data_IF_542754544236
#
_entry.id   IF_542754544236
#
_cell.length_a   1.000
_cell.length_b   1.000
_cell.length_c   1.000
_cell.angle_alpha   90.00
_cell.angle_beta   90.00
_cell.angle_gamma   90.00
#
_symmetry.space_group_name_H-M   'P 1'
#
loop_
_entity.id
_entity.type
_entity.pdbx_description
1 polymer ?
#
# COMPACT_ATOMS: atom_id res chain seq x y z
N UNK A 1 -19.72 9.75 -4.96
CA UNK A 1 -19.86 8.99 -5.38
C UNK A 1 -19.50 8.84 -6.68
N UNK A 2 -18.96 7.42 -7.34
CA UNK A 2 -18.79 7.22 -8.86
C UNK A 2 -20.30 6.66 -9.08
N UNK A 3 -21.49 7.54 -10.26
CA UNK A 3 -22.39 6.69 -10.73
C UNK A 3 -22.09 5.64 -11.12
N UNK A 4 -22.98 4.76 -10.86
CA UNK A 4 -22.48 2.79 -11.73
C UNK A 4 -23.46 2.23 -12.37
N UNK A 5 -23.34 2.06 -13.31
CA UNK A 5 -24.44 1.37 -14.10
C UNK A 5 -24.98 0.10 -13.32
N UNK A 6 -25.99 -0.21 -13.24
CA UNK A 6 -26.49 -1.87 -13.07
C UNK A 6 -26.38 -2.89 -14.17
N UNK A 7 -25.38 -3.24 -14.19
CA UNK A 7 -25.66 -4.45 -15.08
C UNK A 7 -26.34 -5.87 -14.28
N UNK A 8 -27.12 -6.20 -15.23
CA UNK A 8 -28.16 -7.64 -15.04
C UNK A 8 -27.33 -8.62 -16.05
N UNK A 9 -26.93 -9.99 -15.55
CA UNK A 9 -26.34 -11.05 -16.00
C UNK A 9 -27.42 -11.60 -15.80
N UNK A 10 -28.05 -12.67 -17.09
CA UNK A 10 -28.96 -13.93 -16.80
C UNK A 10 -28.46 -14.55 -16.23
N UNK A 11 -27.45 -15.04 -15.63
CA UNK A 11 -26.85 -15.92 -15.00
C UNK A 11 -26.70 -15.94 -13.57
N UNK A 12 -27.03 -14.68 -12.80
CA UNK A 12 -27.62 -14.31 -11.92
C UNK A 12 -28.24 -13.18 -11.45
N UNK A 13 -29.41 -13.43 -10.17
CA UNK A 13 -29.95 -12.27 -10.10
C UNK A 13 -29.43 -11.36 -9.21
N UNK A 14 -28.25 -10.93 -9.09
CA UNK A 14 -27.41 -10.28 -8.32
C UNK A 14 -27.15 -8.57 -9.03
N UNK A 15 -27.12 -7.78 -8.37
CA UNK A 15 -27.18 -6.26 -8.71
C UNK A 15 -25.49 -6.30 -9.02
N UNK A 16 -25.22 -6.26 -9.83
CA UNK A 16 -23.24 -5.83 -10.36
C UNK A 16 -23.33 -4.38 -10.71
N UNK A 17 -23.07 -3.97 -10.06
CA UNK A 17 -22.32 -2.18 -10.63
C UNK A 17 -20.98 -2.09 -11.03
N UNK A 18 -21.04 -1.33 -11.99
CA UNK A 18 -19.81 -1.23 -12.93
C UNK A 18 -19.69 0.45 -12.66
N UNK A 19 -18.50 0.88 -12.64
CA UNK A 19 -18.15 2.55 -12.72
C UNK A 19 -18.31 3.01 -14.19
N UNK A 20 -18.84 3.61 -14.17
CA UNK A 20 -19.22 4.49 -15.09
C UNK A 20 -20.56 4.22 -16.35
N UNK A 21 -20.62 4.25 -17.13
CA UNK A 21 -21.98 3.50 -17.99
C UNK A 21 -21.36 3.51 -19.87
N UNK A 22 -21.92 2.15 -20.57
CA UNK A 22 -21.66 2.27 -22.00
C UNK A 22 -21.80 3.55 -22.51
N UNK A 23 -20.75 4.05 -23.28
CA UNK A 23 -21.13 5.32 -24.35
C UNK A 23 -22.12 4.81 -25.27
N UNK A 24 -22.69 3.43 -26.10
CA UNK A 24 -23.22 3.05 -26.82
C UNK A 24 -23.32 1.36 -26.91
N UNK A 25 -24.25 1.09 -28.17
CA UNK A 25 -24.31 -0.38 -28.45
C UNK A 25 -24.35 -0.20 -30.01
N UNK A 26 -23.79 -1.83 -30.06
CA UNK A 26 -23.79 -1.66 -31.71
C UNK A 26 -25.19 -2.67 -31.86
N UNK A 27 -25.82 -2.51 -33.07
CA UNK A 27 -27.42 -3.54 -33.51
C UNK A 27 -27.09 -3.45 -34.49
N UNK A 28 -26.94 -4.54 -34.83
CA UNK A 28 -26.42 -5.09 -36.63
C UNK A 28 -25.51 -4.49 -36.60
N UNK A 29 -25.46 -4.28 -38.06
CA UNK A 29 -24.28 -2.75 -38.69
C UNK A 29 -24.12 -1.35 -38.31
N UNK A 30 -25.51 -0.90 -37.10
CA UNK A 30 -25.23 0.03 -36.90
C UNK A 30 -25.03 0.15 -35.07
N UNK A 31 -24.33 1.95 -35.38
CA UNK A 31 -23.92 2.07 -33.68
C UNK A 31 -24.63 3.08 -33.28
N UNK A 32 -25.11 2.73 -32.07
CA UNK A 32 -25.87 3.93 -31.52
C UNK A 32 -24.84 4.10 -30.41
N UNK A 33 -25.52 5.33 -30.14
CA UNK A 33 -24.95 6.61 -28.75
C UNK A 33 -25.86 6.25 -27.72
N UNK A 34 -25.62 6.36 -26.36
CA UNK A 34 -26.15 6.72 -25.40
C UNK A 34 -26.17 8.24 -24.72
N UNK A 35 -26.89 9.13 -25.02
CA UNK A 35 -26.92 10.51 -24.71
C UNK A 35 -27.81 10.43 -23.92
N UNK A 36 -28.79 10.29 -23.66
CA UNK A 36 -29.48 10.27 -22.62
C UNK A 36 -29.18 9.48 -21.18
N UNK A 37 -28.87 10.18 -20.06
CA UNK A 37 -28.67 9.57 -19.03
C UNK A 37 -29.24 9.78 -17.72
N UNK A 38 -30.14 8.43 -17.31
CA UNK A 38 -31.08 8.38 -16.06
C UNK A 38 -30.71 8.18 -14.98
N UNK A 39 -30.71 9.10 -14.10
CA UNK A 39 -29.61 9.63 -12.75
C UNK A 39 -30.49 9.15 -11.74
N UNK A 40 -30.50 7.83 -10.88
CA UNK A 40 -31.73 7.22 -10.04
C UNK A 40 -30.55 7.37 -8.73
N UNK A 41 -31.49 8.41 -7.63
CA UNK A 41 -30.53 8.42 -6.36
C UNK A 41 -31.54 7.52 -5.96
N UNK A 42 -30.75 6.70 -4.59
CA UNK A 42 -31.10 5.76 -4.19
C UNK A 42 -31.24 6.57 -2.50
N UNK A 43 -32.03 6.48 -1.97
CA UNK A 43 -32.05 6.90 -0.58
C UNK A 43 -32.99 6.14 0.40
N UNK A 44 -32.13 6.85 1.59
CA UNK A 44 -33.12 5.74 3.11
C UNK A 44 -33.38 7.07 4.14
N UNK A 45 -34.59 7.09 4.58
CA UNK A 45 -34.85 8.00 5.87
C UNK A 45 -34.95 7.62 7.04
N UNK A 46 -33.60 8.10 7.68
CA UNK A 46 -33.28 7.52 8.74
C UNK A 46 -34.22 7.55 9.69
N UNK A 47 -34.25 6.75 11.68
CA UNK A 47 -35.03 7.37 11.94
C UNK A 47 -35.36 9.23 12.79
N UNK A 48 -34.26 9.59 12.48
CA UNK A 48 -34.73 11.14 12.84
C UNK A 48 -34.97 12.00 11.66
N UNK A 49 -35.75 11.25 10.57
CA UNK A 49 -35.94 11.76 9.77
C UNK A 49 -35.66 12.39 8.58
N UNK A 50 -34.33 12.55 8.44
CA UNK A 50 -32.98 12.61 7.58
C UNK A 50 -32.88 11.80 6.71
N UNK A 51 -32.52 12.38 5.17
CA UNK A 51 -32.76 12.21 4.25
C UNK A 51 -31.31 11.21 4.04
N UNK A 52 -31.11 9.96 3.73
CA UNK A 52 -29.59 9.45 3.46
C UNK A 52 -29.31 9.10 1.97
N UNK A 53 -28.10 9.65 1.41
CA UNK A 53 -28.04 9.18 0.01
C UNK A 53 -27.66 7.79 0.32
N UNK A 54 -27.91 6.64 -0.63
CA UNK A 54 -27.24 4.70 -0.70
C UNK A 54 -26.73 4.83 -1.52
N UNK A 55 -27.33 5.35 -3.17
CA UNK A 55 -25.78 5.15 -3.41
C UNK A 55 -26.63 6.30 -5.01
N UNK A 56 -26.04 5.91 -6.54
CA UNK A 56 -26.10 6.68 -7.20
C UNK A 56 -26.25 5.46 -9.09
N UNK A 57 -27.37 5.47 -8.96
CA UNK A 57 -27.60 4.40 -10.34
C UNK A 57 -27.86 5.35 -11.30
N UNK A 58 -26.88 4.86 -12.71
CA UNK A 58 -27.06 5.80 -14.11
C UNK A 58 -27.76 4.33 -14.24
N UNK A 59 -28.71 4.58 -15.60
CA UNK A 59 -29.55 3.91 -17.13
C UNK A 59 -29.07 4.66 -17.95
N UNK A 60 -27.77 4.10 -18.32
CA UNK A 60 -28.28 4.70 -20.28
C UNK A 60 -29.15 4.94 -21.14
N UNK A 61 -29.62 5.69 -21.95
CA UNK A 61 -30.33 5.55 -22.61
C UNK A 61 -30.08 6.32 -24.08
N UNK A 62 -30.81 5.81 -25.65
CA UNK A 62 -30.21 6.50 -26.47
C UNK A 62 -31.55 6.52 -27.27
N UNK A 63 -31.95 8.38 -27.41
CA UNK A 63 -32.97 8.98 -27.50
C UNK A 63 -32.88 10.04 -28.64
N UNK A 64 -33.71 9.65 -30.51
CA UNK A 64 -33.14 10.29 -31.35
C UNK A 64 -34.43 11.71 -30.88
N UNK A 65 -33.35 12.85 -31.48
CA UNK A 65 -34.44 14.70 -31.54
C UNK A 65 -33.86 14.96 -30.32
N UNK A 66 -33.26 14.89 -29.11
CA UNK A 66 -33.08 15.53 -28.15
C UNK A 66 -34.20 15.54 -27.24
N UNK A 67 -35.36 14.80 -26.92
CA UNK A 67 -35.90 15.32 -26.35
C UNK A 67 -36.16 14.55 -25.17
N UNK A 68 -35.87 15.42 -24.23
CA UNK A 68 -35.78 14.55 -22.74
C UNK A 68 -37.43 13.85 -21.99
N UNK A 69 -38.33 13.59 -22.86
CA UNK A 69 -39.51 12.97 -22.44
C UNK A 69 -39.52 11.66 -23.40
N UNK A 70 -40.15 10.34 -23.31
CA UNK A 70 -40.32 9.15 -24.07
C UNK A 70 -41.97 9.11 -24.11
N UNK A 71 -42.38 9.65 -25.54
CA UNK A 71 -43.85 10.00 -25.84
C UNK A 71 -44.35 9.04 -25.65
N UNK A 72 -43.33 7.71 -26.61
CA UNK A 72 -44.00 6.26 -26.55
C UNK A 72 -42.76 5.12 -25.94
N UNK A 73 -43.28 4.14 -26.13
CA UNK A 73 -42.79 2.57 -25.83
C UNK A 73 -41.89 1.83 -26.77
N UNK A 74 -41.60 2.24 -27.76
CA UNK A 74 -41.29 2.24 -28.86
C UNK A 74 -40.78 3.76 -29.32
N UNK A 75 -39.37 4.03 -29.60
CA UNK A 75 -38.57 5.60 -29.83
C UNK A 75 -37.47 4.91 -30.96
N UNK A 76 -37.01 5.90 -31.54
CA UNK A 76 -36.00 5.74 -32.28
C UNK A 76 -34.42 5.95 -31.50
N UNK A 77 -33.60 5.31 -31.97
CA UNK A 77 -32.62 5.36 -30.85
C UNK A 77 -30.99 6.40 -31.63
N UNK A 78 -30.59 7.12 -31.23
CA UNK A 78 -29.61 7.95 -31.71
C UNK A 78 -28.77 6.94 -32.62
N UNK A 79 -28.50 7.19 -33.98
CA UNK A 79 -27.89 6.25 -34.83
C UNK A 79 -26.90 7.29 -34.88
N UNK A 80 -25.62 6.78 -35.50
CA UNK A 80 -24.04 7.77 -35.76
C UNK A 80 -24.31 6.92 -36.71
N UNK A 81 -24.50 8.17 -37.94
CA UNK A 81 -24.59 7.76 -39.35
C UNK A 81 -23.33 8.71 -39.94
N UNK A 82 -22.99 9.70 -39.16
CA UNK A 82 -22.14 10.73 -40.12
C UNK A 82 -20.47 10.55 -39.09
N UNK A 83 -19.28 11.36 -39.70
CA UNK A 83 -18.14 11.51 -39.16
C UNK A 83 -18.22 12.45 -37.92
N UNK A 84 -18.77 13.22 -37.75
CA UNK A 84 -18.94 14.59 -37.23
C UNK A 84 -20.76 14.76 -37.24
N UNK A 85 -21.40 14.61 -35.75
CA UNK A 85 -22.41 14.49 -35.60
C UNK A 85 -22.61 15.51 -34.64
N UNK A 86 -23.61 16.53 -34.58
CA UNK A 86 -24.16 17.19 -32.88
C UNK A 86 -24.84 16.51 -32.25
N UNK A 87 -24.66 15.58 -31.10
CA UNK A 87 -25.81 15.24 -30.62
C UNK A 87 -25.87 16.21 -29.04
N UNK A 88 -27.31 16.25 -28.67
CA UNK A 88 -27.56 17.04 -26.98
C UNK A 88 -27.48 15.64 -26.17
N UNK A 89 -26.89 16.19 -25.39
CA UNK A 89 -26.90 15.32 -24.22
C UNK A 89 -28.12 15.61 -23.03
N UNK A 90 -28.95 14.56 -23.04
CA UNK A 90 -29.97 15.01 -21.92
C UNK A 90 -29.79 14.39 -20.51
N UNK A 91 -30.35 14.63 -19.33
CA UNK A 91 -30.25 13.60 -18.18
C UNK A 91 -31.67 13.65 -17.49
N UNK A 92 -32.20 12.59 -16.98
CA UNK A 92 -33.56 13.01 -16.04
C UNK A 92 -32.78 12.21 -14.60
N UNK A 93 -33.51 13.14 -13.67
CA UNK A 93 -33.17 12.74 -12.28
C UNK A 93 -34.73 11.65 -11.58
N UNK A 94 -34.33 10.42 -10.74
CA UNK A 94 -35.59 9.89 -10.04
C UNK A 94 -35.07 9.78 -9.00
N UNK A 95 -35.98 9.19 -7.66
CA UNK A 95 -35.63 9.46 -6.67
C UNK A 95 -36.36 7.95 -6.02
N UNK A 96 -35.51 6.88 -5.92
CA UNK A 96 -36.15 5.73 -5.24
C UNK A 96 -35.92 5.59 -3.49
N UNK A 97 -37.19 5.41 -2.63
CA UNK A 97 -36.62 4.81 -1.55
C UNK A 97 -36.37 3.11 -1.70
N UNK A 98 -35.09 3.17 -0.85
CA UNK A 98 -34.44 1.59 -0.40
C UNK A 98 -34.67 1.29 0.96
N UNK A 99 -35.04 0.42 1.29
CA UNK A 99 -35.26 0.01 3.09
C UNK A 99 -33.94 -0.52 3.26
N UNK A 100 -32.95 0.00 4.39
CA UNK A 100 -31.90 0.11 4.86
C UNK A 100 -31.24 -1.62 4.33
N UNK A 101 -30.72 -1.55 3.82
CA UNK A 101 -29.82 -2.28 3.44
C UNK A 101 -28.58 -2.44 4.40
N UNK A 102 -27.65 -2.78 4.40
CA UNK A 102 -25.99 -2.77 5.40
C UNK A 102 -25.18 -1.86 4.64
N UNK A 103 -24.11 -1.99 5.53
CA UNK A 103 -23.08 -0.85 4.71
C UNK A 103 -23.27 -0.66 3.37
N UNK A 104 -23.47 0.56 2.89
CA UNK A 104 -24.10 1.10 1.64
C UNK A 104 -22.69 0.51 0.07
N UNK A 105 -21.50 0.56 0.85
CA UNK A 105 -20.21 -0.05 0.19
C UNK A 105 -20.33 -1.46 -0.24
N UNK A 106 -21.04 -1.86 0.12
CA UNK A 106 -20.42 -3.51 0.30
C UNK A 106 -21.51 -3.81 -1.12
N UNK A 107 -22.08 -3.10 -1.83
CA UNK A 107 -22.50 -3.10 -3.42
C UNK A 107 -21.55 -2.71 -4.46
N UNK A 108 -20.39 -2.11 -3.96
CA UNK A 108 -19.18 -1.72 -4.65
C UNK A 108 -18.24 -3.49 -4.86
N UNK A 109 -18.46 -3.80 -3.67
CA UNK A 109 -17.58 -4.93 -3.69
C UNK A 109 -17.86 -6.57 -4.51
N UNK A 110 -17.58 -7.06 -5.43
CA UNK A 110 -17.35 -8.23 -6.57
C UNK A 110 -17.55 -9.17 -5.27
N UNK A 111 -18.94 -9.72 -4.87
CA UNK A 111 -18.50 -11.18 -4.12
C UNK A 111 -17.62 -12.03 -4.36
N UNK A 112 -16.87 -12.55 -3.42
CA UNK A 112 -15.61 -13.32 -3.60
C UNK A 112 -16.48 -14.56 -4.19
N UNK A 113 -15.93 -15.25 -5.07
CA UNK A 113 -16.58 -16.75 -5.52
C UNK A 113 -15.46 -17.44 -4.03
N UNK A 114 -16.77 -18.47 -3.93
CA UNK A 114 -16.37 -19.20 -2.57
C UNK A 114 -15.18 -20.02 -3.06
N UNK A 115 -15.50 -20.88 -4.11
CA UNK A 115 -14.63 -21.72 -4.76
C UNK A 115 -12.81 -21.69 -4.86
N UNK A 116 -13.09 -20.50 -5.30
CA UNK A 116 -11.51 -19.74 -5.73
C UNK A 116 -10.93 -19.01 -3.98
N UNK A 117 -11.92 -18.72 -3.68
CA UNK A 117 -11.01 -17.90 -2.27
C UNK A 117 -10.73 -19.46 -1.51
N UNK A 118 -11.16 -20.49 -1.39
CA UNK A 118 -11.20 -21.77 -0.80
C UNK A 118 -9.60 -22.10 -1.67
N UNK A 119 -9.86 -22.34 -2.35
CA UNK A 119 -8.99 -22.86 -3.39
C UNK A 119 -7.35 -21.85 -2.71
N UNK A 120 -7.31 -20.96 -2.98
CA UNK A 120 -6.16 -19.84 -2.86
C UNK A 120 -5.51 -20.14 -1.09
N UNK A 121 -6.72 -20.14 -0.25
CA UNK A 121 -6.49 -20.37 1.07
C UNK A 121 -5.91 -21.54 1.36
N UNK A 122 -6.48 -22.91 0.84
CA UNK A 122 -5.91 -24.13 0.87
C UNK A 122 -4.37 -23.84 -0.03
N UNK A 123 -3.91 -23.68 -1.07
CA UNK A 123 -2.79 -23.18 -1.62
C UNK A 123 -1.73 -21.92 -0.71
N UNK A 124 -2.17 -21.17 -0.32
CA UNK A 124 -1.48 -19.99 0.82
C UNK A 124 -1.08 -21.31 1.79
N UNK A 125 -1.76 -22.12 2.29
CA UNK A 125 -1.87 -22.97 3.55
C UNK A 125 -0.62 -24.19 3.02
N UNK A 126 -0.83 -24.80 1.98
CA UNK A 126 0.29 -25.48 2.07
C UNK A 126 1.88 -25.27 1.74
N UNK A 127 2.06 -23.91 0.71
CA UNK A 127 3.11 -23.07 0.54
C UNK A 127 3.53 -22.70 1.98
N UNK A 128 2.77 -22.18 2.94
CA UNK A 128 3.26 -21.51 4.28
C UNK A 128 4.26 -22.82 4.86
N UNK A 129 2.85 -24.12 4.90
CA UNK A 129 3.85 -25.20 5.89
C UNK A 129 5.10 -25.77 5.20
N UNK A 130 4.99 -25.82 3.71
CA UNK A 130 6.25 -26.31 2.89
C UNK A 130 7.42 -25.41 3.81
N UNK A 131 7.53 -23.86 3.47
CA UNK A 131 8.44 -22.84 3.94
C UNK A 131 8.47 -23.15 5.80
N UNK A 132 7.75 -23.76 6.57
CA UNK A 132 8.13 -23.55 7.87
C UNK A 132 8.87 -24.81 7.73
N UNK A 133 8.47 -26.23 7.30
CA UNK A 133 9.48 -27.42 7.05
C UNK A 133 10.42 -27.37 6.71
N UNK A 134 10.93 -26.38 5.75
CA UNK A 134 12.24 -26.34 4.81
C UNK A 134 12.83 -25.13 6.20
N UNK A 135 12.33 -24.38 6.81
CA UNK A 135 13.20 -23.67 7.88
C UNK A 135 13.56 -24.45 8.78
N UNK A 136 12.31 -25.55 9.50
CA UNK A 136 12.54 -26.21 10.17
C UNK A 136 13.40 -27.46 10.15
N UNK A 137 13.44 -28.17 9.23
CA UNK A 137 14.70 -28.85 8.83
C UNK A 137 16.04 -27.98 8.56
N UNK A 138 16.59 -26.74 8.26
CA UNK A 138 17.52 -26.53 7.93
C UNK A 138 17.83 -26.18 9.57
N UNK A 139 17.14 -25.70 10.31
CA UNK A 139 17.61 -25.43 11.52
C UNK A 139 18.04 -26.48 12.67
N UNK A 140 16.91 -27.66 12.04
CA UNK A 140 17.08 -28.98 12.66
C UNK A 140 18.60 -29.78 12.71
N UNK A 141 18.98 -29.49 11.17
CA UNK A 141 19.96 -29.93 10.58
C UNK A 141 21.40 -29.53 11.40
N UNK A 142 21.29 -27.97 10.98
CA UNK A 142 22.16 -26.72 11.73
C UNK A 142 22.22 -27.16 13.20
N UNK A 143 21.21 -27.50 13.85
CA UNK A 143 21.64 -28.02 15.28
C UNK A 143 22.04 -29.07 15.50
N UNK A 144 21.72 -30.08 15.26
CA UNK A 144 22.26 -31.96 15.27
C UNK A 144 23.39 -31.40 14.58
N UNK A 145 24.27 -31.15 13.61
CA UNK A 145 25.39 -30.74 13.21
C UNK A 145 26.48 -30.39 14.04
N UNK A 146 25.99 -29.23 14.81
CA UNK A 146 26.62 -28.53 15.90
C UNK A 146 26.90 -29.40 17.22
N UNK A 147 25.45 -30.09 17.73
CA UNK A 147 25.69 -30.91 18.66
C UNK A 147 26.41 -32.16 18.12
N UNK A 148 26.70 -32.53 17.58
CA UNK A 148 27.49 -34.16 16.81
C UNK A 148 28.85 -33.39 16.77
N UNK A 149 28.47 -32.33 15.85
CA UNK A 149 30.97 -31.59 15.93
C UNK A 149 31.04 -31.25 17.30
N UNK A 150 30.63 -30.96 18.11
CA UNK A 150 30.94 -30.67 20.04
C UNK A 150 30.72 -32.19 20.49
N UNK A 151 30.55 -33.32 20.30
CA UNK A 151 31.25 -34.61 20.69
C UNK A 151 32.38 -35.26 20.15
N UNK A 152 32.91 -35.01 18.72
CA UNK A 152 33.91 -35.43 17.86
C UNK A 152 34.86 -34.40 18.44
N UNK A 153 34.78 -33.46 18.75
CA UNK A 153 35.92 -32.19 18.86
C UNK A 153 36.96 -32.82 20.46
N UNK A 154 36.85 -34.12 20.83
CA UNK A 154 37.88 -35.16 21.15
C UNK A 154 38.93 -36.04 20.00
N UNK A 155 38.51 -36.09 19.25
CA UNK A 155 39.50 -36.34 18.26
C UNK A 155 39.39 -36.03 17.16
N UNK A 156 40.35 -35.29 16.46
CA UNK A 156 40.96 -34.98 14.81
C UNK A 156 41.15 -33.74 14.03
N UNK A 157 42.33 -33.66 13.83
CA UNK A 157 42.59 -33.03 12.50
C UNK A 157 42.33 -31.50 12.29
N UNK A 158 43.71 -30.62 12.94
CA UNK A 158 43.71 -29.37 13.25
C UNK A 158 44.22 -28.38 11.33
N UNK A 159 43.96 -29.08 10.72
CA UNK A 159 44.32 -27.93 9.25
C UNK A 159 43.96 -28.10 8.50
N UNK A 160 43.14 -28.54 8.07
CA UNK A 160 42.21 -28.15 6.75
C UNK A 160 40.87 -28.07 6.60
N UNK A 161 39.83 -27.62 7.78
CA UNK A 161 38.63 -27.52 7.99
C UNK A 161 38.23 -25.84 8.88
N UNK A 162 39.52 -25.59 9.00
CA UNK A 162 39.25 -24.50 9.97
C UNK A 162 38.83 -22.87 9.10
N UNK A 163 38.93 -23.09 7.55
CA UNK A 163 38.59 -22.19 6.96
C UNK A 163 36.77 -22.65 6.43
N UNK A 164 36.09 -22.91 6.56
CA UNK A 164 34.95 -22.96 6.21
C UNK A 164 34.25 -23.31 7.58
N UNK A 165 34.47 -23.37 8.71
CA UNK A 165 33.86 -23.54 9.69
C UNK A 165 33.66 -21.94 10.63
N UNK A 166 34.20 -21.02 10.34
CA UNK A 166 34.39 -20.10 11.28
C UNK A 166 33.92 -18.70 10.49
N UNK A 167 33.43 -18.43 9.08
CA UNK A 167 33.35 -17.20 8.50
C UNK A 167 32.72 -16.56 9.34
N UNK A 168 31.10 -16.76 9.62
CA UNK A 168 30.89 -16.30 10.73
C UNK A 168 31.37 -15.61 12.60
N UNK A 169 32.29 -16.44 12.77
CA UNK A 169 33.10 -16.21 13.62
C UNK A 169 34.22 -15.46 14.22
N UNK A 170 34.70 -15.13 12.79
CA UNK A 170 35.50 -14.80 11.95
C UNK A 170 34.81 -12.74 12.04
N UNK A 171 33.58 -13.06 11.53
CA UNK A 171 32.66 -11.50 11.48
C UNK A 171 32.39 -10.70 12.50
N UNK A 172 31.77 -11.67 13.86
CA UNK A 172 31.15 -11.83 15.14
C UNK A 172 31.61 -9.85 15.92
N UNK A 173 32.95 -9.74 15.83
CA UNK A 173 33.27 -8.68 16.53
C UNK A 173 33.31 -7.69 15.69
N UNK A 174 33.26 -7.95 14.06
CA UNK A 174 32.43 -6.64 13.53
C UNK A 174 31.26 -6.18 12.98
N UNK A 175 30.21 -7.09 13.26
CA UNK A 175 29.24 -6.71 12.54
C UNK A 175 28.50 -5.28 13.77
N UNK A 176 28.62 -5.25 14.81
CA UNK A 176 28.12 -4.03 15.78
C UNK A 176 29.22 -3.01 15.88
N UNK A 177 30.11 -2.73 15.02
CA UNK A 177 31.08 -1.72 14.48
C UNK A 177 30.07 -0.49 13.70
N UNK A 178 29.96 0.12 14.20
CA UNK A 178 29.14 1.55 13.43
C UNK A 178 29.61 1.66 12.41
N UNK A 179 28.56 1.91 11.46
CA UNK A 179 28.37 1.90 9.68
C UNK A 179 29.10 3.42 9.45
N UNK A 180 29.83 3.25 8.46
CA UNK A 180 30.32 4.65 7.76
C UNK A 180 28.65 5.54 7.45
N UNK A 181 28.26 5.24 7.18
CA UNK A 181 26.74 5.90 7.17
C UNK A 181 25.51 5.77 8.55
N UNK A 182 26.11 5.49 9.40
CA UNK A 182 25.17 5.17 10.67
C UNK A 182 24.28 6.38 11.07
N UNK A 183 24.38 7.80 10.59
CA UNK A 183 23.69 8.76 10.95
C UNK A 183 22.75 9.03 10.20
N UNK A 184 22.64 8.25 8.47
CA UNK A 184 21.46 8.25 7.40
C UNK A 184 20.88 6.46 8.22
N UNK A 185 21.82 5.91 7.98
CA UNK A 185 20.81 4.27 8.96
C UNK A 185 19.66 4.43 9.26
N UNK A 186 20.00 4.98 10.61
CA UNK A 186 19.00 5.65 11.90
C UNK A 186 17.44 6.37 11.80
N UNK A 187 17.78 7.24 10.69
CA UNK A 187 16.49 8.23 10.21
C UNK A 187 15.84 6.62 9.09
N UNK A 188 16.23 6.17 8.35
CA UNK A 188 15.74 4.90 7.57
C UNK A 188 15.13 3.80 8.37
N UNK A 189 16.00 3.75 9.28
CA UNK A 189 15.53 1.99 9.84
C UNK A 189 13.95 2.60 10.92
N UNK A 190 13.84 4.03 11.50
CA UNK A 190 13.22 4.78 12.66
C UNK A 190 11.65 4.24 11.65
N UNK A 191 11.65 5.17 10.05
CA UNK A 191 10.78 5.15 8.96
C UNK A 191 10.35 3.99 8.69
N UNK A 192 11.34 2.70 8.56
CA UNK A 192 11.17 1.44 8.37
C UNK A 192 9.72 0.73 9.39
N UNK A 193 10.37 1.44 10.57
CA UNK A 193 9.32 0.87 11.77
C UNK A 193 8.33 1.26 11.78
N UNK A 194 8.12 2.79 10.88
CA UNK A 194 7.25 3.52 11.02
C UNK A 194 5.94 2.75 9.98
N UNK A 195 6.32 2.26 8.75
CA UNK A 195 5.95 1.50 8.03
C UNK A 195 5.24 0.60 8.34
N UNK A 196 6.16 -0.31 9.14
CA UNK A 196 5.60 -1.82 9.16
C UNK A 196 4.43 -1.26 10.35
N UNK A 197 4.59 -0.09 11.40
CA UNK A 197 3.31 0.03 12.06
C UNK A 197 1.91 0.17 11.46
N UNK A 198 2.31 0.75 10.86
CA UNK A 198 1.16 1.44 9.69
C UNK A 198 0.48 0.26 8.84
N UNK A 199 1.32 -0.56 8.44
CA UNK A 199 0.96 -1.82 7.51
C UNK A 199 -0.23 -2.66 8.41
N UNK A 200 0.87 -2.68 9.84
CA UNK A 200 -0.10 -3.70 10.89
C UNK A 200 -1.35 -3.22 11.37
N UNK A 201 -1.24 -1.91 11.49
CA UNK A 201 -2.41 -0.97 12.31
C UNK A 201 -3.42 -1.31 10.98
N UNK A 202 -2.88 -1.02 9.62
CA UNK A 202 -4.49 -1.47 8.63
C UNK A 202 -4.90 -2.53 8.61
N UNK A 203 -3.52 -3.70 8.57
CA UNK A 203 -4.11 -5.35 8.50
C UNK A 203 -5.32 -5.36 9.98
N UNK A 204 -4.96 -5.02 11.06
CA UNK A 204 -5.77 -4.97 11.85
C UNK A 204 -7.04 -4.68 12.44
N UNK A 205 -6.99 -3.20 11.24
CA UNK A 205 -8.12 -2.19 11.08
C UNK A 205 -8.94 -3.12 10.05
N UNK A 206 -8.96 -3.89 9.39
CA UNK A 206 -8.95 -4.61 8.03
C UNK A 206 -9.97 -5.62 8.79
N UNK A 207 -9.38 -6.30 9.67
CA UNK A 207 -9.84 -7.45 10.57
C UNK A 207 -10.95 -7.26 11.12
N UNK A 208 -10.63 -6.06 12.00
CA UNK A 208 -11.62 -5.72 12.67
C UNK A 208 -13.06 -4.69 12.06
N UNK A 209 -13.35 -4.67 11.30
CA UNK A 209 -14.31 -3.92 10.00
C UNK A 209 -14.40 -2.40 10.55
N UNK A 210 -13.08 -2.14 11.01
CA UNK A 210 -13.23 -0.86 11.54
C UNK A 210 -13.52 0.22 9.86
N UNK A 211 -12.81 -0.29 9.32
CA UNK A 211 -13.21 0.71 7.79
C UNK A 211 -13.56 0.44 6.75
N UNK A 212 -14.39 0.05 6.11
CA UNK A 212 -15.16 -0.61 4.39
C UNK A 212 -13.67 -0.13 3.31
N UNK A 213 -13.13 -1.11 2.67
CA UNK A 213 -12.41 -0.85 1.25
C UNK A 213 -13.12 -0.55 0.56
N UNK A 214 -13.96 -0.49 -0.26
CA UNK A 214 -14.59 0.53 -1.18
C UNK A 214 -15.21 1.98 -0.54
N UNK A 215 -15.33 2.36 0.56
CA UNK A 215 -15.30 3.83 1.05
C UNK A 215 -14.20 4.10 0.29
N UNK A 216 -14.55 5.49 -0.22
CA UNK A 216 -13.26 6.09 -0.71
C UNK A 216 -12.68 7.14 0.17
N UNK A 217 -11.52 7.36 0.04
CA UNK A 217 -10.89 8.13 1.17
C UNK A 217 -10.16 7.48 2.34
N UNK A 218 -11.60 6.53 2.92
CA UNK A 218 -11.59 5.67 3.80
C UNK A 218 -10.17 5.13 4.27
N UNK A 219 -9.43 4.10 3.32
CA UNK A 219 -8.11 3.96 3.53
C UNK A 219 -7.25 5.10 4.11
N UNK A 220 -7.39 5.72 3.00
CA UNK A 220 -6.17 7.19 3.16
C UNK A 220 -6.50 7.87 4.27
N UNK A 221 -7.21 8.04 5.00
CA UNK A 221 -7.62 9.15 6.12
C UNK A 221 -7.56 7.98 7.42
N UNK A 222 -7.67 6.57 7.25
CA UNK A 222 -6.84 6.01 8.63
C UNK A 222 -5.51 5.66 8.07
N UNK A 223 -4.71 5.14 6.91
CA UNK A 223 -3.48 5.32 6.88
C UNK A 223 -2.63 6.59 7.28
N UNK A 224 -3.00 7.77 7.15
CA UNK A 224 -2.72 8.74 7.58
C UNK A 224 -2.88 9.05 9.15
N UNK A 225 -3.22 8.65 9.38
CA UNK A 225 -3.72 8.54 10.93
C UNK A 225 -2.93 7.90 11.31
N UNK A 226 -2.63 6.36 11.12
CA UNK A 226 -1.52 5.27 11.62
C UNK A 226 -0.20 5.76 11.33
N UNK A 227 -0.10 6.83 10.16
CA UNK A 227 1.62 7.53 10.19
C UNK A 227 1.87 8.44 11.00
N UNK A 228 0.52 9.44 11.36
CA UNK A 228 1.01 10.37 12.13
C UNK A 228 1.39 9.66 14.09
N UNK A 229 0.64 8.66 13.92
CA UNK A 229 0.71 7.69 15.52
C UNK A 229 2.10 6.53 15.36
N UNK A 230 2.30 6.26 14.23
CA UNK A 230 3.72 5.74 13.99
C UNK A 230 4.98 6.33 13.89
N UNK A 231 5.11 7.67 14.00
CA UNK A 231 5.91 9.20 13.95
C UNK A 231 6.41 9.02 15.43
N UNK A 232 5.80 8.53 16.04
CA UNK A 232 6.30 7.99 17.66
C UNK A 232 6.99 7.03 17.82
N UNK A 233 6.61 6.18 17.44
CA UNK A 233 7.99 4.35 17.59
C UNK A 233 9.16 4.91 16.81
N UNK A 234 8.48 5.82 15.48
CA UNK A 234 9.94 5.89 14.48
C UNK A 234 10.92 6.32 15.05
N UNK A 235 10.28 7.48 15.77
CA UNK A 235 11.60 8.43 16.44
C UNK A 235 12.43 7.61 17.88
N UNK A 236 11.35 7.23 18.41
CA UNK A 236 11.72 6.36 19.36
C UNK A 236 13.30 5.30 19.01
N UNK A 237 12.82 4.39 18.16
CA UNK A 237 13.78 3.56 17.87
C UNK A 237 15.00 4.05 17.15
N UNK A 238 14.76 4.92 16.20
CA UNK A 238 15.72 5.86 15.15
C UNK A 238 16.56 6.21 16.33
N UNK A 239 16.25 7.47 17.41
CA UNK A 239 17.00 7.54 18.60
C UNK A 239 18.16 6.83 19.63
N UNK A 240 17.33 5.27 19.51
CA UNK A 240 17.70 4.76 20.44
C UNK A 240 19.01 3.73 19.63
N UNK A 241 18.74 3.75 18.44
CA UNK A 241 19.97 3.42 17.34
C UNK A 241 21.35 3.99 17.08
N UNK A 242 21.01 5.44 16.69
CA UNK A 242 21.65 6.72 16.91
C UNK A 242 22.97 6.92 18.02
N UNK A 243 22.09 6.54 18.92
CA UNK A 243 22.97 6.11 20.15
C UNK A 243 23.45 5.06 20.12
N UNK A 244 23.49 4.00 20.00
CA UNK A 244 24.28 3.00 19.98
C UNK A 244 25.49 2.88 18.65
N UNK A 245 25.00 3.66 17.91
CA UNK A 245 26.39 4.02 16.67
C UNK A 245 27.06 5.07 17.53
N UNK A 246 26.71 5.84 18.80
CA UNK A 246 27.67 6.96 19.49
C UNK A 246 27.20 8.13 18.78
N UNK A 247 26.11 8.23 18.07
CA UNK A 247 25.82 9.64 18.14
C UNK A 247 25.46 10.51 19.05
N UNK A 248 25.81 11.86 19.14
CA UNK A 248 25.50 12.89 20.05
C UNK A 248 23.87 13.79 19.75
N UNK A 249 24.24 14.06 18.16
CA UNK A 249 22.98 14.97 18.11
C UNK A 249 21.68 14.17 17.91
N UNK A 250 20.83 13.94 18.74
CA UNK A 250 19.80 13.16 18.40
C UNK A 250 18.79 14.11 17.42
N UNK A 251 18.68 15.41 18.32
CA UNK A 251 17.65 16.36 17.75
C UNK A 251 17.57 16.54 15.57
N UNK A 252 18.73 16.71 15.32
CA UNK A 252 19.39 16.32 14.05
C UNK A 252 18.42 14.98 13.20
N UNK A 253 18.91 14.22 13.96
CA UNK A 253 18.78 12.45 13.92
C UNK A 253 17.20 12.67 13.65
N UNK A 254 16.37 13.08 14.21
CA UNK A 254 15.10 13.05 14.59
C UNK A 254 14.03 13.82 13.58
N UNK A 255 14.80 15.00 13.17
CA UNK A 255 14.62 16.03 11.64
C UNK A 255 14.69 15.25 11.21
N UNK A 256 15.89 14.05 10.62
CA UNK A 256 15.87 13.82 9.48
C UNK A 256 15.35 12.69 9.28
N UNK A 257 14.92 11.74 10.33
CA UNK A 257 13.89 10.66 10.36
C UNK A 257 12.20 11.29 9.63
N UNK A 258 11.65 12.69 10.32
CA UNK A 258 10.27 12.33 10.01
C UNK A 258 10.60 13.16 8.61
N UNK A 259 11.63 13.90 8.06
CA UNK A 259 11.36 14.35 6.76
C UNK A 259 12.21 13.55 5.56
N UNK A 260 13.08 13.13 6.30
CA UNK A 260 13.71 12.28 4.45
C UNK A 260 12.82 11.73 4.02
N UNK A 261 12.04 10.58 3.81
CA UNK A 261 11.43 9.66 3.59
C UNK A 261 9.90 10.49 3.22
N UNK A 262 9.49 11.02 3.95
CA UNK A 262 7.79 11.78 3.65
C UNK A 262 8.53 12.91 2.53
N UNK A 263 9.52 13.59 2.78
CA UNK A 263 10.02 14.42 1.08
C UNK A 263 10.30 13.96 -0.12
N UNK A 264 11.44 12.50 0.01
CA UNK A 264 11.09 11.93 -1.20
C UNK A 264 9.57 11.42 -2.21
N UNK A 265 8.81 11.16 -0.90
CA UNK A 265 7.13 10.93 -1.74
C UNK A 265 6.54 12.02 -1.64
N UNK A 266 6.86 13.22 -1.35
CA UNK A 266 5.89 14.51 -1.15
C UNK A 266 6.48 15.12 -3.12
N UNK A 267 8.09 14.98 -3.16
CA UNK A 267 8.50 15.29 -4.14
C UNK A 267 8.02 14.36 -5.31
N UNK A 268 7.56 12.79 -5.64
CA UNK A 268 6.93 12.33 -6.32
C UNK A 268 5.48 12.78 -6.75
N UNK A 269 4.71 12.75 -5.41
CA UNK A 269 3.69 13.49 -5.74
C UNK A 269 3.35 14.68 -6.71
N UNK A 270 4.04 15.29 -5.89
CA UNK A 270 4.12 16.93 -6.64
C UNK A 270 4.77 16.60 -8.41
N UNK A 271 5.24 16.24 -8.78
CA UNK A 271 6.14 15.75 -9.95
C UNK A 271 4.57 15.17 -10.63
N UNK A 272 3.58 14.17 -10.00
CA UNK A 272 2.26 13.67 -10.70
C UNK A 272 1.07 14.42 -10.45
N UNK A 273 1.51 15.54 -9.16
CA UNK A 273 0.49 16.73 -9.56
C UNK A 273 0.53 17.96 -10.50
N UNK A 274 1.90 18.27 -11.00
CA UNK A 274 2.20 18.96 -12.47
C UNK A 274 1.46 18.37 -13.37
N UNK A 275 1.74 17.43 -13.76
CA UNK A 275 0.89 16.45 -14.77
C UNK A 275 -0.46 16.77 -14.82
N UNK A 276 -0.81 16.13 -13.40
CA UNK A 276 -2.06 16.51 -13.35
C UNK A 276 -3.09 17.60 -13.22
N UNK A 277 -2.59 18.54 -13.31
CA UNK A 277 -2.78 20.08 -13.34
C UNK A 277 -2.69 20.19 -14.91
N UNK A 278 -1.77 20.14 -15.66
CA UNK A 278 -1.49 20.02 -17.19
C UNK A 278 -3.12 19.46 -17.65
N UNK A 279 -3.43 18.33 -17.21
CA UNK A 279 -4.42 17.69 -17.77
C UNK A 279 -6.18 18.37 -17.58
N UNK A 280 -5.78 19.10 -16.39
CA UNK A 280 -7.15 20.00 -16.10
C UNK A 280 -7.94 18.94 -15.08
N UNK A 281 -7.56 17.82 -14.24
CA UNK A 281 -7.54 16.47 -14.06
C UNK A 281 -8.35 17.51 -12.66
N UNK A 282 -9.35 17.32 -12.48
CA UNK A 282 -10.31 16.84 -11.28
C UNK A 282 -9.41 16.24 -10.22
N UNK A 283 -9.03 15.61 -10.36
CA UNK A 283 -7.57 14.71 -9.10
C UNK A 283 -7.06 15.10 -8.53
N UNK A 284 -6.65 16.30 -9.54
CA UNK A 284 -4.86 17.12 -9.11
C UNK A 284 -5.62 17.46 -7.30
N UNK A 285 -4.84 17.62 -6.79
CA UNK A 285 -4.30 18.00 -5.07
C UNK A 285 -4.59 19.43 -5.34
N UNK A 286 -5.18 19.96 -4.60
CA UNK A 286 -5.53 21.38 -4.88
C UNK A 286 -4.63 22.28 -4.03
N UNK A 287 -4.09 23.26 -4.30
CA UNK A 287 -3.34 24.03 -3.45
C UNK A 287 -3.64 24.02 -1.26
N UNK A 288 -4.58 24.18 -1.07
CA UNK A 288 -4.68 24.27 0.49
C UNK A 288 -4.41 22.41 0.91
N UNK A 289 -5.32 21.42 -0.34
CA UNK A 289 -4.35 20.00 0.03
C UNK A 289 -3.10 20.21 0.00
N UNK A 290 -2.05 20.48 -0.60
CA UNK A 290 -0.88 20.83 -0.25
C UNK A 290 -0.15 21.57 0.92
N UNK A 291 -1.01 22.86 1.34
CA UNK A 291 -0.71 23.39 2.43
C UNK A 291 -1.15 22.52 3.85
N UNK A 292 -2.26 21.84 3.62
CA UNK A 292 -2.98 20.95 4.94
C UNK A 292 -1.22 19.68 5.23
N UNK A 293 -0.94 19.06 4.10
CA UNK A 293 -0.23 17.93 4.01
C UNK A 293 1.30 17.78 4.38
N UNK A 294 1.82 19.29 3.89
CA UNK A 294 2.76 20.40 4.79
C UNK A 294 2.40 21.16 5.87
N UNK A 295 1.77 21.04 6.36
CA UNK A 295 1.35 21.78 8.05
C UNK A 295 1.19 19.96 8.74
N UNK A 296 0.65 19.34 8.59
CA UNK A 296 0.71 18.06 8.71
C UNK A 296 1.71 17.71 9.79
N UNK A 297 3.05 17.23 8.52
CA UNK A 297 4.54 17.02 8.51
C UNK A 297 4.85 17.83 9.60
N UNK A 298 5.01 19.36 9.21
CA UNK A 298 5.68 20.06 10.48
C UNK A 298 5.23 20.29 12.00
N UNK A 299 3.89 20.27 11.75
CA UNK A 299 2.92 20.10 13.26
C UNK A 299 2.45 19.53 13.80
N UNK A 300 2.17 17.82 13.53
CA UNK A 300 1.94 16.84 14.18
C UNK A 300 3.50 15.59 13.71
N UNK A 301 3.87 15.65 12.85
CA UNK A 301 4.79 14.46 12.65
C UNK A 301 6.41 15.00 12.94
N UNK A 302 6.56 15.98 12.65
CA UNK A 302 7.60 16.38 13.47
C UNK A 302 7.97 16.35 14.99
N UNK A 303 6.93 17.29 15.93
CA UNK A 303 7.19 16.98 16.92
C UNK A 303 6.61 15.88 17.44
N UNK A 304 5.72 14.83 17.13
CA UNK A 304 5.74 13.52 17.48
C UNK A 304 7.11 12.76 17.23
N UNK A 305 7.57 12.57 16.39
CA UNK A 305 9.10 12.06 16.01
C UNK A 305 10.01 12.62 16.91
N UNK A 306 9.96 13.73 17.47
CA UNK A 306 10.91 14.67 18.24
C UNK A 306 10.21 13.96 19.73
N UNK A 307 9.44 13.84 20.40
CA UNK A 307 9.24 13.35 21.57
C UNK A 307 9.63 11.93 21.60
N UNK A 308 9.24 11.17 20.93
CA UNK A 308 9.62 9.42 20.94
C UNK A 308 10.90 9.15 20.53
N UNK A 309 12.03 11.01 19.92
CA UNK A 309 13.28 10.38 20.47
C UNK A 309 13.88 10.51 21.36
N UNK A 310 12.95 11.91 22.36
CA UNK A 310 13.60 12.68 23.15
C UNK A 310 13.62 11.30 24.51
N UNK A 311 12.07 10.38 24.47
CA UNK A 311 12.42 9.27 25.45
C UNK A 311 13.21 7.94 24.98
N UNK A 312 13.47 7.70 23.36
CA UNK A 312 14.47 6.57 23.11
C UNK A 312 15.92 6.86 23.96
N UNK A 313 16.21 8.25 23.50
CA UNK A 313 17.42 9.08 24.08
C UNK A 313 18.01 9.05 25.64
N UNK A 314 16.83 9.32 25.95
CA UNK A 314 16.84 9.28 27.84
C UNK A 314 16.75 7.53 27.95
N UNK A 315 16.70 6.38 27.50
CA UNK A 315 17.07 5.11 27.75
C UNK A 315 18.70 4.32 27.63
N UNK A 316 18.99 3.48 27.90
CA UNK A 316 19.90 3.22 28.27
C UNK A 316 19.89 2.25 26.81
N UNK A 317 21.65 2.67 26.26
CA UNK A 317 22.17 1.94 25.33
C UNK A 317 21.71 0.71 24.98
N UNK A 318 21.24 0.25 23.64
CA UNK A 318 21.37 -1.16 23.39
C UNK A 318 23.02 -1.91 23.63
N UNK A 319 22.89 -2.69 24.41
CA UNK A 319 24.30 -3.52 24.85
C UNK A 319 24.60 -4.64 23.32
N UNK A 320 25.77 -4.54 23.05
CA UNK A 320 25.76 -5.53 22.09
C UNK A 320 26.44 -6.82 23.01
N UNK A 321 25.72 -8.56 22.36
CA UNK A 321 26.35 -9.48 22.79
C UNK A 321 28.02 -9.42 23.26
N UNK A 322 29.15 -8.87 21.71
CA UNK A 322 29.91 -9.02 21.90
C UNK A 322 30.64 -7.88 21.36
N UNK A 323 32.00 -7.50 22.58
CA UNK A 323 32.83 -6.63 22.06
C UNK A 323 33.50 -6.30 20.61
N UNK A 324 33.52 -4.67 19.81
CA UNK A 324 34.03 -5.08 18.80
C UNK A 324 35.56 -5.04 18.79
N UNK A 325 36.15 -5.35 17.84
CA UNK A 325 37.42 -5.00 17.24
C UNK A 325 37.91 -3.41 17.16
N UNK A 326 38.63 -2.86 17.40
CA UNK A 326 38.67 -1.65 16.90
C UNK A 326 39.15 -1.50 15.57
N UNK A 327 40.35 -2.14 14.96
CA UNK A 327 40.77 -2.33 13.44
C UNK A 327 40.25 -3.03 12.66
N UNK A 328 39.66 -2.51 11.30
CA UNK A 328 38.71 -3.19 10.87
C UNK A 328 39.92 -4.30 9.83
N UNK A 329 38.95 -5.40 9.52
CA UNK A 329 39.84 -6.43 9.15
C UNK A 329 39.82 -5.91 7.22
N UNK A 330 41.14 -6.32 7.36
CA UNK A 330 41.31 -6.13 5.63
C UNK A 330 40.74 -7.33 4.49
N UNK A 331 39.44 -6.31 4.36
CA UNK A 331 38.47 -7.18 3.05
C UNK A 331 39.31 -7.16 1.68
N UNK A 332 39.33 -8.50 1.42
CA UNK A 332 39.93 -9.06 -0.14
C UNK A 332 39.20 -8.62 -1.01
N UNK A 333 40.02 -7.50 -1.90
CA UNK A 333 39.49 -7.45 -3.14
C UNK A 333 38.92 -8.14 -4.02
N UNK A 334 37.35 -7.69 -3.96
CA UNK A 334 36.33 -8.19 -4.87
C UNK A 334 36.98 -8.52 -6.69
N UNK A 335 36.64 -9.79 -6.65
CA UNK A 335 37.10 -9.79 -8.36
C UNK A 335 35.79 -9.09 -9.34
N UNK A 336 36.28 -8.92 -10.23
CA UNK A 336 35.22 -7.88 -11.06
C UNK A 336 33.87 -8.46 -10.83
N UNK A 337 33.44 -9.97 -11.45
CA UNK A 337 32.03 -9.99 -11.68
C UNK A 337 31.56 -10.13 -9.79
N UNK A 338 32.19 -9.71 -8.58
CA UNK A 338 31.87 -9.67 -7.62
C UNK A 338 31.37 -7.89 -6.81
N UNK A 339 31.54 -7.22 -7.93
CA UNK A 339 31.94 -5.84 -7.63
C UNK A 339 29.88 -5.28 -7.37
N UNK A 340 29.99 -4.56 -6.45
CA UNK A 340 28.34 -4.09 -6.51
C UNK A 340 27.51 -3.59 -7.44
N UNK A 341 28.08 -3.26 -7.93
CA UNK A 341 27.59 -2.24 -9.49
C UNK A 341 26.90 -3.91 -10.41
N UNK A 342 27.98 -4.73 -11.11
CA UNK A 342 27.31 -6.03 -11.28
C UNK A 342 26.46 -6.56 -10.69
N UNK A 343 26.72 -6.82 -9.70
CA UNK A 343 25.64 -7.24 -8.47
C UNK A 343 24.02 -6.94 -8.48
N UNK A 344 24.19 -5.25 -8.43
CA UNK A 344 23.03 -4.46 -8.67
C UNK A 344 22.76 -4.64 -10.29
N UNK A 345 22.99 -4.99 -10.81
CA UNK A 345 22.43 -4.52 -12.43
C UNK A 345 21.82 -6.07 -12.75
N UNK A 346 22.57 -7.46 -12.23
CA UNK A 346 22.33 -8.34 -12.11
C UNK A 346 20.69 -8.58 -11.89
N UNK A 347 20.79 -8.48 -10.22
CA UNK A 347 19.45 -8.14 -9.63
C UNK A 347 18.33 -7.32 -9.94
N UNK A 348 18.56 -6.55 -10.59
CA UNK A 348 17.71 -5.37 -11.11
C UNK A 348 16.81 -5.76 -12.54
N UNK A 349 18.37 -6.85 -13.63
CA UNK A 349 17.43 -7.27 -14.43
C UNK A 349 16.84 -8.35 -14.07
N UNK A 350 16.98 -9.60 -13.64
CA UNK A 350 16.44 -10.70 -12.96
C UNK A 350 15.01 -10.43 -12.24
N UNK A 351 15.14 -9.22 -11.80
CA UNK A 351 13.90 -8.29 -11.15
C UNK A 351 12.91 -7.69 -11.91
N UNK A 352 13.51 -7.79 -13.22
CA UNK A 352 12.66 -7.26 -14.28
C UNK A 352 11.88 -8.24 -15.01
N UNK A 353 12.73 -9.57 -15.02
CA UNK A 353 12.14 -10.86 -16.06
C UNK A 353 10.79 -11.61 -15.14
N UNK A 354 10.95 -11.32 -14.02
CA UNK A 354 9.89 -11.39 -13.15
C UNK A 354 8.88 -10.11 -12.40
#
# INVERSE_FOLDING_TARGET
MPGATVSYTNEEPEHKYRIGFPLGFKNGNAYYLNNHVIIQILYDINDAGRYRIMGLEIYPDSISEGECTKKNVDYDHQKIVERRSTVSYTYSVRWKQVNSVNNRWDAFLLPPNPERHLHASINSMIVTIISWAMVGFILFKTRHRRSNSNQNDRDIKVYDDVEDYVGWKLVYRDVFRRPVYGGLLTPLMGTGIQLLVIALGILISLYMGWYHPAEPTSFTRRATALFLLGSFPAGYWSARVYKVFRGKAWVLNSFLTSSIVPSIFLCVLFTISILAWAQQSSLAISFHGWLSLISLGIFLTVPLTLLGSYLGERKDRIEYPSRTTQIPRMIPSKRWYQLNFIRQAYIFLVGMLY
#
